data_IF_278073752360
#
_entry.id   IF_278073752360
#
_cell.length_a   1.000
_cell.length_b   1.000
_cell.length_c   1.000
_cell.angle_alpha   90.00
_cell.angle_beta   90.00
_cell.angle_gamma   90.00
#
_symmetry.space_group_name_H-M   'P 1'
#
loop_
_entity.id
_entity.type
_entity.pdbx_description
1 polymer ?
#
# COMPACT_ATOMS: atom_id res chain seq x y z
N UNK A 1 -3.05 30.31 -36.92
CA UNK A 1 -2.68 30.38 -38.33
C UNK A 1 -2.41 29.50 -38.71
N UNK A 2 -2.91 27.95 -39.77
CA UNK A 2 -2.83 27.27 -39.92
C UNK A 2 -2.91 25.96 -38.67
N UNK A 3 -4.18 25.15 -39.44
CA UNK A 3 -4.91 23.99 -39.11
C UNK A 3 -4.07 22.98 -40.15
N UNK A 4 -3.64 22.04 -40.01
CA UNK A 4 -3.34 21.02 -40.83
C UNK A 4 -4.47 19.73 -40.36
N UNK A 5 -5.36 19.65 -41.24
CA UNK A 5 -6.46 18.50 -41.36
C UNK A 5 -5.41 17.21 -41.60
N UNK A 6 -6.48 15.93 -41.40
CA UNK A 6 -6.17 14.66 -41.64
C UNK A 6 -7.10 14.11 -42.53
N UNK A 7 -6.72 12.89 -43.40
CA UNK A 7 -8.19 12.86 -43.89
C UNK A 7 -8.53 11.18 -43.71
N UNK A 8 -10.05 11.02 -43.62
CA UNK A 8 -10.25 9.62 -43.53
C UNK A 8 -10.37 8.88 -44.75
N UNK A 9 -9.62 7.62 -45.04
CA UNK A 9 -9.92 6.73 -45.62
C UNK A 9 -11.13 6.22 -45.48
N UNK A 10 -12.33 5.92 -46.76
CA UNK A 10 -12.78 4.77 -46.68
C UNK A 10 -13.03 3.99 -47.60
N UNK A 11 -12.59 2.66 -47.17
CA UNK A 11 -12.59 1.33 -48.21
C UNK A 11 -13.93 1.09 -48.32
N UNK A 12 -14.59 0.81 -49.50
CA UNK A 12 -15.41 0.30 -50.01
C UNK A 12 -15.27 -1.24 -50.76
N UNK A 13 -15.81 -1.73 -49.85
CA UNK A 13 -15.96 -3.70 -50.57
C UNK A 13 -16.89 -3.63 -51.22
N UNK A 14 -16.91 -4.07 -52.81
CA UNK A 14 -17.80 -4.59 -53.55
C UNK A 14 -18.32 -6.07 -53.59
N UNK A 15 -19.37 -6.40 -53.93
CA UNK A 15 -19.51 -7.60 -53.63
C UNK A 15 -19.81 -8.09 -55.12
N UNK A 16 -19.04 -8.94 -55.90
CA UNK A 16 -19.81 -9.56 -57.17
C UNK A 16 -20.13 -10.88 -57.15
N UNK A 17 -21.74 -10.49 -57.43
CA UNK A 17 -22.52 -11.90 -57.49
C UNK A 17 -22.00 -12.31 -58.72
N UNK A 18 -21.84 -13.83 -59.45
CA UNK A 18 -21.99 -14.28 -60.52
C UNK A 18 -22.69 -15.73 -60.33
N UNK A 19 -23.80 -15.84 -61.08
CA UNK A 19 -24.44 -16.56 -61.64
C UNK A 19 -24.04 -17.61 -62.78
N UNK A 20 -23.73 -18.92 -63.00
CA UNK A 20 -24.20 -19.72 -63.98
C UNK A 20 -24.40 -20.98 -64.06
N UNK A 21 -25.27 -21.15 -64.31
CA UNK A 21 -26.03 -23.04 -64.46
C UNK A 21 -25.22 -23.44 -64.99
N UNK A 22 -25.73 -24.98 -64.84
CA UNK A 22 -25.25 -26.11 -66.03
C UNK A 22 -24.69 -27.51 -65.41
N UNK A 23 -25.83 -28.31 -65.64
CA UNK A 23 -25.39 -29.70 -66.04
C UNK A 23 -25.25 -30.48 -64.69
N UNK A 24 -25.39 -31.72 -64.62
CA UNK A 24 -26.15 -32.74 -63.65
C UNK A 24 -24.89 -33.75 -64.20
N UNK A 25 -24.50 -34.89 -62.72
CA UNK A 25 -24.19 -36.12 -63.47
C UNK A 25 -24.06 -36.11 -61.77
N UNK A 26 -24.60 -38.35 -61.74
CA UNK A 26 -24.70 -38.91 -60.55
C UNK A 26 -23.52 -39.16 -60.46
N UNK A 27 -22.91 -39.24 -59.37
CA UNK A 27 -21.84 -40.14 -58.57
C UNK A 27 -22.27 -40.23 -57.41
N UNK A 28 -22.13 -41.80 -57.03
CA UNK A 28 -22.79 -42.53 -55.82
C UNK A 28 -22.31 -42.22 -54.54
N UNK A 29 -22.75 -42.15 -53.44
CA UNK A 29 -22.34 -41.76 -52.20
C UNK A 29 -20.86 -42.35 -51.04
N UNK A 30 -20.05 -41.36 -51.27
CA UNK A 30 -18.52 -41.73 -50.88
C UNK A 30 -18.94 -41.39 -49.53
N UNK A 31 -18.87 -42.40 -48.19
CA UNK A 31 -19.12 -42.34 -46.98
C UNK A 31 -17.96 -41.23 -46.30
N UNK A 32 -18.51 -39.55 -45.94
CA UNK A 32 -17.36 -38.99 -45.65
C UNK A 32 -17.77 -39.09 -43.99
N UNK A 33 -16.30 -39.74 -43.70
CA UNK A 33 -15.78 -39.85 -42.10
C UNK A 33 -15.75 -38.34 -41.73
N UNK A 34 -16.40 -38.36 -40.55
CA UNK A 34 -17.06 -37.02 -39.88
C UNK A 34 -15.86 -37.31 -38.98
N UNK A 35 -14.60 -36.46 -39.48
CA UNK A 35 -13.65 -36.15 -38.56
C UNK A 35 -13.79 -35.15 -36.93
N UNK A 36 -14.20 -35.75 -36.14
CA UNK A 36 -14.39 -35.44 -34.53
C UNK A 36 -13.74 -34.55 -34.66
N UNK A 37 -14.09 -33.07 -34.83
CA UNK A 37 -13.47 -32.43 -34.14
C UNK A 37 -13.00 -32.48 -32.26
N UNK A 38 -11.97 -32.69 -32.15
CA UNK A 38 -11.20 -33.08 -30.88
C UNK A 38 -11.47 -31.46 -30.27
N UNK A 39 -12.86 -31.28 -29.17
CA UNK A 39 -12.87 -30.07 -28.32
C UNK A 39 -11.90 -29.65 -27.53
N UNK A 40 -11.09 -28.75 -27.69
CA UNK A 40 -9.72 -28.46 -27.17
C UNK A 40 -10.40 -28.27 -25.53
N UNK A 41 -9.89 -28.51 -24.40
CA UNK A 41 -10.41 -29.01 -23.31
C UNK A 41 -10.04 -27.28 -22.92
N UNK A 42 -11.25 -27.07 -22.23
CA UNK A 42 -11.40 -25.65 -21.48
C UNK A 42 -10.44 -25.54 -20.26
N UNK A 43 -9.72 -24.34 -20.63
CA UNK A 43 -8.89 -24.16 -19.14
C UNK A 43 -9.68 -24.84 -18.71
N UNK A 44 -9.07 -25.21 -16.84
CA UNK A 44 -10.05 -25.11 -15.91
C UNK A 44 -9.45 -23.90 -15.11
N UNK A 45 -10.23 -23.05 -14.48
CA UNK A 45 -10.12 -21.60 -13.94
C UNK A 45 -9.45 -22.33 -12.58
N UNK A 46 -8.44 -20.70 -12.61
CA UNK A 46 -7.50 -21.18 -11.74
C UNK A 46 -7.72 -20.06 -10.81
N UNK A 47 -7.69 -20.05 -9.28
CA UNK A 47 -7.98 -18.89 -8.62
C UNK A 47 -6.67 -17.52 -8.47
N UNK A 48 -7.31 -16.53 -8.49
CA UNK A 48 -6.52 -15.35 -9.05
C UNK A 48 -5.75 -15.41 -7.33
N UNK A 49 -3.65 -14.56 -6.81
CA UNK A 49 -3.32 -14.85 -5.99
C UNK A 49 -2.55 -13.74 -6.12
N UNK A 50 -2.48 -12.92 -5.02
CA UNK A 50 -1.46 -12.06 -5.36
C UNK A 50 -1.13 -11.67 -3.37
N UNK A 51 0.24 -10.62 -3.55
CA UNK A 51 0.69 -10.50 -2.21
C UNK A 51 1.12 -9.72 -2.20
N UNK A 52 0.46 -8.65 -0.58
CA UNK A 52 0.32 -6.93 -0.08
C UNK A 52 1.62 -6.96 0.97
N UNK A 53 2.13 -6.06 0.94
CA UNK A 53 3.14 -6.00 1.72
C UNK A 53 2.17 -4.12 2.09
N UNK A 54 3.03 -4.21 3.78
CA UNK A 54 2.55 -2.91 4.19
C UNK A 54 3.54 -2.32 4.99
N UNK A 55 3.59 -1.34 5.23
CA UNK A 55 4.80 -0.82 6.39
C UNK A 55 4.06 0.30 6.90
N UNK A 56 5.07 0.90 8.07
CA UNK A 56 4.44 1.55 8.88
C UNK A 56 4.67 3.42 9.09
N UNK A 57 4.81 4.38 9.85
CA UNK A 57 4.55 5.87 9.12
C UNK A 57 5.69 6.20 9.34
N UNK A 58 6.16 7.12 7.74
CA UNK A 58 6.66 7.57 6.88
C UNK A 58 7.11 9.23 7.66
N UNK A 59 7.71 8.85 8.95
CA UNK A 59 7.90 10.41 9.11
C UNK A 59 8.77 11.37 9.53
N UNK A 60 8.75 12.63 8.23
CA UNK A 60 9.96 12.85 7.91
C UNK A 60 10.59 13.99 9.10
N UNK A 61 11.38 13.24 9.76
CA UNK A 61 12.34 14.24 10.90
C UNK A 61 13.60 14.73 10.30
N UNK A 62 13.71 16.21 10.71
CA UNK A 62 15.34 16.75 10.44
C UNK A 62 16.43 15.83 10.19
N UNK A 63 16.96 14.78 10.79
CA UNK A 63 18.14 14.12 11.01
C UNK A 63 17.67 13.38 9.65
N UNK A 64 16.47 12.74 9.13
CA UNK A 64 16.49 11.82 8.05
C UNK A 64 16.79 12.64 6.23
N UNK A 65 16.11 13.33 6.54
CA UNK A 65 16.59 14.42 4.94
C UNK A 65 17.88 14.95 5.40
N UNK A 66 18.72 15.34 6.32
CA UNK A 66 20.17 15.91 6.47
C UNK A 66 21.11 13.99 5.67
N UNK A 67 20.42 13.20 6.25
CA UNK A 67 21.24 12.16 5.81
C UNK A 67 20.95 12.02 4.34
N UNK A 68 19.79 12.15 3.87
CA UNK A 68 19.57 12.39 2.63
C UNK A 68 20.18 13.34 1.62
N UNK A 69 20.75 14.43 1.87
CA UNK A 69 21.06 15.35 1.35
C UNK A 69 23.11 14.98 1.23
N UNK A 70 23.79 14.34 2.48
CA UNK A 70 24.68 13.84 2.35
C UNK A 70 24.82 12.57 1.22
N UNK A 71 23.44 11.56 1.07
CA UNK A 71 23.52 10.57 0.96
C UNK A 71 23.61 11.20 -0.82
N UNK A 72 22.74 12.16 -1.32
CA UNK A 72 23.00 12.75 -2.84
C UNK A 72 24.33 13.44 -2.90
N UNK A 73 24.81 13.65 -2.28
CA UNK A 73 26.80 13.95 -2.43
C UNK A 73 27.50 13.05 -2.94
N UNK A 74 26.63 11.91 -2.53
CA UNK A 74 27.21 10.71 -3.14
C UNK A 74 27.31 9.78 -4.01
N UNK A 75 25.74 9.75 -4.07
CA UNK A 75 25.14 8.74 -5.27
C UNK A 75 24.68 9.90 -6.65
N UNK A 76 25.09 11.20 -6.16
CA UNK A 76 25.13 12.36 -7.62
C UNK A 76 23.68 12.64 -7.54
N UNK A 77 22.63 12.42 -6.59
CA UNK A 77 21.44 12.92 -6.64
C UNK A 77 21.13 14.54 -6.49
N UNK A 78 20.13 14.98 -7.50
CA UNK A 78 20.50 16.45 -7.72
C UNK A 78 20.13 17.44 -6.14
N UNK A 79 19.26 16.63 -5.37
CA UNK A 79 19.13 17.85 -4.07
C UNK A 79 18.89 16.30 -2.68
N UNK A 80 18.65 15.73 -2.81
CA UNK A 80 18.28 14.56 -1.79
C UNK A 80 18.44 13.02 -2.58
N UNK A 81 18.71 12.09 -1.55
CA UNK A 81 18.40 10.77 -1.32
C UNK A 81 18.14 9.85 -0.33
N UNK A 82 16.86 9.63 -0.60
CA UNK A 82 16.43 9.01 0.69
C UNK A 82 16.66 7.03 0.26
N UNK A 83 17.01 7.02 -0.70
CA UNK A 83 17.05 5.11 -1.17
C UNK A 83 18.00 4.42 -0.25
N UNK A 84 19.30 5.27 -0.25
CA UNK A 84 19.91 4.31 0.89
C UNK A 84 19.41 4.08 1.86
N UNK A 85 18.85 5.05 2.35
CA UNK A 85 18.39 4.76 4.00
C UNK A 85 17.07 3.01 3.91
N UNK A 86 16.35 3.25 2.81
CA UNK A 86 15.76 1.82 2.76
C UNK A 86 16.22 0.69 1.87
N UNK A 87 17.08 0.66 1.53
CA UNK A 87 17.87 -0.37 0.40
C UNK A 87 17.89 -1.97 1.62
N UNK A 88 17.70 -1.84 2.87
CA UNK A 88 18.16 -3.17 2.91
C UNK A 88 16.46 -3.95 3.32
N UNK A 89 15.38 -3.16 3.12
CA UNK A 89 13.96 -3.82 3.14
C UNK A 89 13.65 -3.39 1.64
N UNK A 90 14.45 -3.18 0.35
CA UNK A 90 14.04 -3.08 -0.80
C UNK A 90 13.63 -4.56 -1.47
N UNK A 91 14.23 -5.61 -1.27
CA UNK A 91 14.28 -6.79 -1.69
C UNK A 91 12.47 -7.30 -1.37
N UNK A 92 12.26 -7.13 -0.20
CA UNK A 92 11.49 -7.58 0.64
C UNK A 92 9.63 -6.92 -0.42
N UNK A 93 9.78 -5.40 0.03
CA UNK A 93 8.81 -4.72 -0.91
C UNK A 93 8.29 -4.82 -2.64
N UNK A 94 9.53 -4.84 -3.08
CA UNK A 94 9.70 -5.20 -4.27
C UNK A 94 9.48 -6.52 -4.93
N UNK A 95 9.29 -7.44 -4.07
CA UNK A 95 8.77 -8.49 -4.59
C UNK A 95 7.26 -9.02 -4.30
N UNK A 96 6.79 -8.14 -3.60
CA UNK A 96 4.93 -7.85 -3.55
C UNK A 96 4.72 -7.39 -4.91
N UNK A 97 3.04 -7.64 -5.20
CA UNK A 97 2.48 -7.79 -5.94
C UNK A 97 1.63 -6.23 -6.16
N UNK A 98 1.55 -5.69 -4.84
CA UNK A 98 1.02 -4.38 -4.20
C UNK A 98 1.55 -4.13 -3.18
N UNK A 99 2.99 -2.72 -2.88
CA UNK A 99 3.08 -2.57 -1.57
C UNK A 99 2.41 -1.26 -1.18
N UNK A 100 2.50 -0.98 -0.13
CA UNK A 100 1.58 0.30 0.60
C UNK A 100 2.52 0.61 1.45
N UNK A 101 2.63 2.08 1.60
CA UNK A 101 3.27 2.75 2.13
C UNK A 101 2.55 3.91 3.46
N UNK A 102 2.56 4.74 4.59
CA UNK A 102 2.03 5.42 5.19
C UNK A 102 2.69 6.77 5.12
N UNK A 103 2.68 7.54 4.31
CA UNK A 103 3.01 8.99 4.27
C UNK A 103 2.02 10.16 5.05
N UNK A 104 3.18 10.07 6.32
CA UNK A 104 2.11 10.84 7.58
C UNK A 104 1.89 11.90 7.33
N UNK A 105 3.15 12.74 6.53
CA UNK A 105 3.24 13.91 7.13
C UNK A 105 3.22 14.74 5.85
N UNK A 106 2.78 16.11 5.35
CA UNK A 106 2.26 16.65 4.10
C UNK A 106 4.15 16.84 3.90
N UNK A 107 4.13 17.20 2.16
CA UNK A 107 5.31 17.85 1.49
C UNK A 107 5.75 18.91 0.97
N UNK A 108 6.77 19.74 1.50
CA UNK A 108 7.02 20.56 0.85
C UNK A 108 7.28 21.00 -0.82
N UNK A 109 7.35 22.13 -1.25
CA UNK A 109 8.32 22.64 -2.45
C UNK A 109 9.78 22.02 -2.49
N UNK A 110 10.22 21.30 -3.47
CA UNK A 110 11.27 20.28 -4.00
C UNK A 110 12.51 21.05 -3.17
N UNK A 111 12.30 22.09 -3.15
CA UNK A 111 13.86 23.10 -2.55
C UNK A 111 13.02 23.83 -1.18
N UNK A 112 12.27 23.17 -0.59
CA UNK A 112 11.42 23.87 0.64
C UNK A 112 10.98 25.27 0.91
N UNK A 113 10.90 25.87 1.93
CA UNK A 113 11.23 25.27 3.31
C UNK A 113 10.81 24.21 4.12
N UNK A 114 11.44 23.49 4.08
CA UNK A 114 11.32 21.94 5.34
C UNK A 114 10.98 22.44 6.80
N UNK A 115 10.04 21.40 7.17
CA UNK A 115 10.10 21.60 8.88
C UNK A 115 9.59 20.16 9.26
N UNK A 116 10.69 20.28 10.50
CA UNK A 116 10.09 18.88 11.45
C UNK A 116 9.40 19.45 12.11
N UNK A 117 9.21 18.25 13.54
CA UNK A 117 8.29 18.65 14.55
C UNK A 117 8.44 19.67 15.31
N UNK A 118 7.78 20.31 15.37
CA UNK A 118 6.22 19.65 15.60
C UNK A 118 4.88 19.99 14.41
N UNK A 119 5.36 20.59 13.29
CA UNK A 119 4.32 20.56 12.41
C UNK A 119 5.60 20.70 11.34
N UNK A 120 5.08 19.52 10.55
CA UNK A 120 5.69 18.96 9.41
C UNK A 120 5.62 19.67 8.07
N UNK A 121 6.72 19.79 7.45
CA UNK A 121 6.37 19.91 5.68
C UNK A 121 7.69 19.05 4.99
N UNK A 122 7.33 18.08 4.89
CA UNK A 122 8.58 16.74 4.67
C UNK A 122 9.10 17.11 2.80
N UNK A 123 10.57 16.87 2.77
CA UNK A 123 10.94 16.58 1.75
C UNK A 123 10.77 15.50 0.44
N UNK A 124 9.79 16.57 -0.84
CA UNK A 124 9.11 15.54 -1.96
C UNK A 124 10.10 14.34 -2.70
N UNK A 125 11.49 14.63 -2.39
CA UNK A 125 12.34 13.39 -2.79
C UNK A 125 12.48 11.81 -1.82
N UNK A 126 11.64 12.24 -0.84
CA UNK A 126 11.06 10.73 -0.19
C UNK A 126 10.10 9.97 -1.04
N UNK A 127 9.34 10.80 -1.97
CA UNK A 127 8.54 10.01 -3.14
C UNK A 127 9.19 9.20 -4.21
N UNK A 128 10.70 9.66 -4.03
CA UNK A 128 11.55 8.97 -5.05
C UNK A 128 12.04 7.47 -4.91
N UNK A 129 12.43 7.90 -3.79
CA UNK A 129 12.83 6.36 -2.60
C UNK A 129 11.91 5.24 -2.94
N UNK A 130 10.72 5.86 -2.55
CA UNK A 130 9.22 5.07 -2.04
C UNK A 130 9.40 4.33 -3.41
N UNK A 131 9.43 5.03 -4.47
CA UNK A 131 8.96 4.08 -5.63
C UNK A 131 10.73 3.01 -5.74
N UNK A 132 10.94 3.71 -5.84
CA UNK A 132 12.75 2.76 -6.06
C UNK A 132 12.74 1.78 -5.03
N UNK A 133 11.79 1.84 -3.78
CA UNK A 133 11.70 0.59 -2.71
C UNK A 133 11.09 -0.27 -3.23
N UNK A 134 10.19 -0.04 -4.13
CA UNK A 134 9.08 -0.84 -4.75
C UNK A 134 7.80 -0.28 -4.20
N UNK A 135 7.39 0.76 -3.56
CA UNK A 135 5.55 1.11 -3.45
C UNK A 135 5.33 1.48 -4.60
N UNK A 136 3.90 1.14 -4.60
CA UNK A 136 2.39 0.83 -5.51
C UNK A 136 1.79 2.21 -5.13
N UNK A 137 1.45 2.47 -3.93
CA UNK A 137 0.63 3.20 -3.16
C UNK A 137 0.72 3.70 -1.87
N UNK A 138 0.28 5.01 -1.55
CA UNK A 138 0.53 5.43 -0.45
C UNK A 138 -0.64 5.81 0.58
N UNK A 139 -1.24 5.82 1.74
CA UNK A 139 -1.99 6.29 2.47
C UNK A 139 -1.82 7.46 3.02
N UNK A 140 -2.34 8.84 3.32
CA UNK A 140 -2.37 10.24 3.53
C UNK A 140 -2.93 11.13 4.49
N UNK A 141 -4.37 9.87 5.38
CA UNK A 141 -4.69 10.34 6.14
C UNK A 141 -4.18 10.21 7.79
N UNK A 142 -3.60 11.12 7.90
CA UNK A 142 -2.88 11.38 9.56
C UNK A 142 -2.96 12.65 10.29
N UNK A 143 -2.95 13.08 11.42
CA UNK A 143 -2.96 13.81 12.55
C UNK A 143 -1.96 14.88 11.73
N UNK A 144 -1.10 14.43 10.96
CA UNK A 144 0.25 15.73 9.95
C UNK A 144 -0.63 15.93 8.88
N UNK A 145 -1.67 15.56 8.67
CA UNK A 145 -2.50 15.76 7.15
C UNK A 145 -1.95 17.50 6.67
N UNK A 146 -3.08 18.19 7.72
CA UNK A 146 -3.32 19.73 7.70
C UNK A 146 -1.91 20.96 8.14
N UNK A 147 -0.85 20.04 8.32
CA UNK A 147 0.33 20.97 8.75
C UNK A 147 0.73 21.46 7.79
N UNK A 148 0.95 21.91 6.56
CA UNK A 148 1.16 22.72 5.74
C UNK A 148 -0.48 23.00 4.68
N UNK A 149 -1.45 23.01 5.48
CA UNK A 149 -2.56 23.51 5.25
C UNK A 149 -2.93 22.68 3.74
N UNK A 150 -4.31 23.49 3.05
CA UNK A 150 -4.63 23.17 2.07
C UNK A 150 -3.33 22.33 1.17
N UNK A 151 -2.50 23.74 1.07
CA UNK A 151 -1.45 23.59 -0.04
C UNK A 151 -0.58 22.93 -0.12
N UNK A 152 -0.59 22.00 1.48
CA UNK A 152 0.54 20.94 1.52
C UNK A 152 -0.03 19.52 1.39
N UNK A 153 -1.46 19.16 1.19
CA UNK A 153 -2.39 17.95 1.21
C UNK A 153 -2.22 18.29 -0.75
N UNK A 154 -2.35 19.16 -1.81
CA UNK A 154 -2.32 19.89 -2.84
C UNK A 154 -1.00 19.09 -3.23
N UNK A 155 0.20 19.47 -2.91
CA UNK A 155 1.42 19.08 -3.24
C UNK A 155 1.79 17.89 -3.33
N UNK A 156 1.42 17.07 -1.89
CA UNK A 156 1.25 16.13 -1.76
C UNK A 156 1.54 14.65 -2.66
N UNK A 157 -0.26 14.97 -3.13
CA UNK A 157 -0.97 14.00 -3.71
C UNK A 157 -0.41 14.60 -5.16
N UNK A 158 -0.25 15.81 -5.33
CA UNK A 158 0.39 16.00 -7.16
C UNK A 158 1.55 15.47 -7.26
N UNK A 159 2.59 15.63 -6.35
CA UNK A 159 3.57 14.09 -6.12
C UNK A 159 3.91 13.03 -6.40
N UNK A 160 2.53 12.63 -5.49
CA UNK A 160 2.63 11.25 -5.47
C UNK A 160 1.88 10.47 -7.02
N UNK A 161 0.88 11.53 -7.27
CA UNK A 161 0.52 11.48 -8.82
C UNK A 161 1.56 11.56 -10.05
N UNK A 162 2.75 12.32 -9.93
CA UNK A 162 3.39 13.04 -10.66
C UNK A 162 4.22 11.34 -10.84
N UNK A 163 4.73 10.21 -9.28
CA UNK A 163 5.54 9.49 -9.35
C UNK A 163 4.54 8.24 -9.53
N UNK A 164 3.82 8.08 -10.06
CA UNK A 164 2.77 7.11 -10.17
C UNK A 164 2.30 6.30 -9.18
N UNK A 165 2.36 6.89 -7.95
CA UNK A 165 1.95 6.07 -6.48
C UNK A 165 0.53 6.40 -6.12
N UNK A 166 -0.75 5.44 -6.15
CA UNK A 166 -1.56 5.60 -5.53
C UNK A 166 -2.06 6.29 -4.60
N UNK A 167 -2.99 7.25 -4.09
CA UNK A 167 -2.80 7.85 -2.62
C UNK A 167 -4.30 7.91 -2.23
N UNK A 168 -4.76 7.35 -0.99
CA UNK A 168 -5.88 7.38 -0.19
C UNK A 168 -6.11 7.97 0.80
N UNK A 169 -7.09 8.61 1.41
CA UNK A 169 -6.92 9.21 2.61
C UNK A 169 -7.20 11.05 2.58
N UNK A 170 -6.69 11.09 1.99
CA UNK A 170 -6.61 13.16 1.84
C UNK A 170 -7.53 13.58 -0.26
N UNK A 171 -8.02 14.87 0.01
CA UNK A 171 -8.43 15.12 -1.20
C UNK A 171 -7.80 16.46 -2.08
N UNK A 172 -7.85 17.02 -2.89
CA UNK A 172 -7.60 18.18 -3.28
C UNK A 172 -8.67 18.95 -3.95
N UNK A 173 -10.00 17.58 -4.01
CA UNK A 173 -11.36 18.62 -4.37
C UNK A 173 -12.29 17.84 -3.85
N UNK A 174 -13.84 18.37 -3.69
CA UNK A 174 -15.06 17.64 -3.53
C UNK A 174 -14.75 16.27 -4.37
N UNK A 175 -14.99 16.68 -5.69
CA UNK A 175 -14.95 15.38 -5.85
C UNK A 175 -14.51 14.31 -6.19
N UNK A 176 -12.54 14.47 -5.76
CA UNK A 176 -11.69 13.72 -5.31
C UNK A 176 -11.93 13.05 -4.85
N UNK A 177 -12.56 13.54 -3.51
CA UNK A 177 -13.26 12.92 -2.11
C UNK A 177 -14.08 11.46 -2.40
N UNK A 178 -15.19 11.92 -3.71
CA UNK A 178 -16.06 11.15 -3.74
C UNK A 178 -15.65 9.48 -4.76
N UNK A 179 -14.38 9.60 -5.05
CA UNK A 179 -13.77 9.23 -5.62
C UNK A 179 -12.93 7.68 -4.93
N UNK A 180 -13.17 6.28 -5.05
CA UNK A 180 -12.25 5.24 -4.24
C UNK A 180 -11.02 4.77 -5.13
N UNK A 181 -10.52 5.12 -4.32
CA UNK A 181 -8.79 4.32 -4.82
C UNK A 181 -8.43 3.02 -5.05
N UNK A 182 -8.65 2.32 -6.16
CA UNK A 182 -8.53 1.02 -6.69
C UNK A 182 -7.06 0.94 -7.32
N UNK A 183 -6.28 0.36 -7.45
CA UNK A 183 -5.19 -0.62 -8.32
C UNK A 183 -5.61 -1.48 -8.92
N UNK A 184 -5.53 -1.77 -9.53
CA UNK A 184 -4.97 -2.89 -10.83
C UNK A 184 -4.16 -3.82 -10.56
N UNK A 185 -3.80 -4.82 -9.63
CA UNK A 185 -2.74 -5.70 -9.32
C UNK A 185 -3.08 -7.21 -10.13
N UNK A 186 -1.47 -6.85 -11.11
CA UNK A 186 -1.61 -7.89 -11.95
C UNK A 186 -1.49 -9.36 -11.40
N UNK A 187 -2.17 -10.24 -12.33
CA UNK A 187 -1.82 -11.59 -12.02
C UNK A 187 -1.50 -12.71 -12.53
N UNK A 188 -1.47 -13.75 -12.68
CA UNK A 188 -1.31 -14.70 -14.23
C UNK A 188 -2.62 -15.12 -14.31
N UNK A 189 -3.83 -15.07 -14.11
CA UNK A 189 -5.16 -15.65 -13.86
C UNK A 189 -5.82 -14.37 -14.07
N UNK A 190 -5.63 -12.80 -14.14
CA UNK A 190 -6.08 -11.73 -14.53
C UNK A 190 -6.02 -10.99 -13.43
N UNK A 191 -6.15 -9.29 -13.70
CA UNK A 191 -5.83 -8.32 -12.83
C UNK A 191 -7.04 -8.89 -11.22
N UNK A 192 -6.23 -8.35 -10.03
CA UNK A 192 -7.31 -8.09 -8.80
C UNK A 192 -7.34 -6.72 -8.68
N UNK A 193 -8.42 -6.31 -8.13
CA UNK A 193 -8.82 -4.82 -7.86
C UNK A 193 -8.80 -4.64 -6.59
N UNK A 194 -7.99 -3.86 -5.98
CA UNK A 194 -7.71 -3.65 -4.37
C UNK A 194 -7.94 -2.32 -4.16
N UNK A 195 -8.75 -2.13 -3.42
CA UNK A 195 -9.56 -0.82 -2.92
C UNK A 195 -8.84 -0.05 -1.31
N UNK A 196 -8.11 0.99 -1.76
CA UNK A 196 -7.28 1.49 -0.67
C UNK A 196 -8.25 2.42 -0.27
N UNK A 197 -8.92 2.73 1.38
CA UNK A 197 -9.36 3.36 2.18
C UNK A 197 -8.69 3.83 3.51
N UNK A 198 -8.18 5.17 3.71
CA UNK A 198 -7.78 5.99 4.85
C UNK A 198 -8.40 7.05 5.37
N UNK A 199 -8.09 7.13 6.52
CA UNK A 199 -8.71 7.90 8.03
C UNK A 199 -8.20 8.18 8.92
N UNK A 200 -8.04 9.28 9.47
CA UNK A 200 -7.47 9.81 11.01
C UNK A 200 -8.22 10.13 11.83
N UNK A 201 -8.32 9.92 12.95
CA UNK A 201 -8.86 10.29 14.75
C UNK A 201 -8.93 11.45 14.96
N UNK A 202 -7.94 12.47 13.80
CA UNK A 202 -8.48 14.29 13.89
C UNK A 202 -6.74 14.59 13.66
N UNK A 203 -6.21 15.99 13.47
CA UNK A 203 -5.65 17.00 12.87
C UNK A 203 -4.88 17.60 14.18
N UNK A 204 -4.81 16.84 15.10
CA UNK A 204 -3.85 17.96 16.04
C UNK A 204 -4.59 19.14 16.32
N UNK A 205 -5.68 19.39 16.37
CA UNK A 205 -6.41 20.38 16.72
C UNK A 205 -6.14 22.03 15.84
N UNK A 206 -5.67 21.40 14.30
CA UNK A 206 -5.71 22.23 12.48
C UNK A 206 -6.86 21.83 12.45
N UNK A 207 -7.94 23.13 12.60
CA UNK A 207 -9.13 23.15 11.56
C UNK A 207 -8.87 22.84 10.31
N UNK A 208 -10.27 22.05 9.69
CA UNK A 208 -9.98 22.33 8.14
C UNK A 208 -9.67 23.39 7.64
N UNK A 209 -8.89 23.37 6.17
CA UNK A 209 -8.62 24.50 5.59
C UNK A 209 -9.56 24.86 5.14
N UNK A 210 -10.09 26.46 5.28
CA UNK A 210 -11.52 27.11 4.67
C UNK A 210 -12.63 26.47 5.27
N UNK A 211 -13.10 25.16 5.96
CA UNK A 211 -13.91 24.94 6.56
C UNK A 211 -14.05 23.51 5.35
N UNK A 212 -13.19 23.14 4.53
CA UNK A 212 -13.64 21.85 3.91
C UNK A 212 -13.27 20.53 4.34
N UNK A 213 -14.36 20.24 4.90
CA UNK A 213 -14.15 18.92 5.74
C UNK A 213 -14.22 17.71 4.72
N UNK A 214 -13.97 17.91 3.60
CA UNK A 214 -13.61 16.75 2.16
C UNK A 214 -12.34 16.62 2.62
N UNK A 215 -11.44 17.52 2.56
CA UNK A 215 -9.99 17.81 2.60
C UNK A 215 -8.56 16.13 2.98
N UNK A 216 -9.72 15.49 3.88
CA UNK A 216 -9.18 14.23 4.28
C UNK A 216 -10.49 13.54 5.59
N UNK A 217 -10.35 12.05 5.45
CA UNK A 217 -10.96 11.62 5.94
C UNK A 217 -10.81 11.68 7.55
N UNK A 218 -11.61 12.10 8.41
CA UNK A 218 -11.96 11.45 9.55
C UNK A 218 -12.39 9.85 9.95
N UNK A 219 -11.94 9.22 11.18
CA UNK A 219 -12.86 8.18 11.34
C UNK A 219 -14.13 8.11 11.91
N UNK A 220 -15.45 7.58 11.35
CA UNK A 220 -16.77 7.55 11.55
C UNK A 220 -17.08 6.33 10.61
N UNK A 221 -17.34 5.41 12.20
CA UNK A 221 -17.53 3.93 11.52
C UNK A 221 -18.60 4.22 10.28
N UNK A 222 -20.00 4.81 10.43
CA UNK A 222 -20.61 4.48 9.39
C UNK A 222 -19.89 5.27 7.91
N UNK A 223 -18.99 5.73 7.61
CA UNK A 223 -18.91 6.70 6.78
C UNK A 223 -17.71 5.62 6.03
N UNK A 224 -17.15 5.23 7.24
CA UNK A 224 -15.82 3.84 6.50
C UNK A 224 -16.48 2.31 5.77
N UNK A 225 -17.65 2.26 6.42
CA UNK A 225 -18.56 0.66 6.35
C UNK A 225 -19.18 1.44 5.05
N UNK A 226 -19.81 2.74 4.29
CA UNK A 226 -20.46 3.05 3.60
C UNK A 226 -19.36 3.60 2.09
N UNK A 227 -18.27 3.77 2.30
CA UNK A 227 -16.91 3.47 1.38
C UNK A 227 -16.64 2.18 0.94
N UNK A 228 -16.57 0.68 2.25
CA UNK A 228 -16.11 0.04 1.80
C UNK A 228 -17.48 -1.06 0.50
N UNK A 229 -18.49 -0.70 1.24
CA UNK A 229 -19.33 -1.23 0.23
C UNK A 229 -19.50 -0.46 -0.72
N UNK A 230 -19.13 0.98 -1.02
CA UNK A 230 -18.82 1.66 -2.37
C UNK A 230 -18.01 0.97 -3.11
N UNK A 231 -16.80 0.83 -2.59
CA UNK A 231 -15.57 0.01 -3.15
C UNK A 231 -15.98 -1.53 -3.85
N UNK A 232 -16.64 -1.86 -2.87
CA UNK A 232 -17.56 -3.45 -3.36
C UNK A 232 -18.08 -2.62 -5.04
N UNK A 233 -19.38 -1.69 -4.72
CA UNK A 233 -20.10 -1.91 -5.68
C UNK A 233 -19.47 -1.02 -7.24
N UNK A 234 -18.32 -0.97 -6.58
CA UNK A 234 -17.41 -0.35 -8.19
C UNK A 234 -16.58 -1.23 -8.25
N UNK A 235 -16.53 -2.53 -7.93
CA UNK A 235 -15.77 -3.64 -8.74
C UNK A 235 -14.47 -3.93 -7.79
N UNK A 236 -14.60 -3.43 -6.48
CA UNK A 236 -12.94 -3.83 -5.91
C UNK A 236 -12.95 -5.51 -5.27
N UNK A 237 -12.34 -6.37 -5.46
CA UNK A 237 -12.12 -7.87 -5.07
C UNK A 237 -11.80 -7.85 -3.88
N UNK A 238 -10.37 -6.59 -3.23
CA UNK A 238 -10.43 -6.91 -2.10
C UNK A 238 -10.32 -4.90 -1.54
N UNK A 239 -10.50 -4.87 -0.33
CA UNK A 239 -10.78 -3.86 0.60
C UNK A 239 -9.77 -4.00 1.55
N UNK A 240 -9.03 -2.84 1.62
CA UNK A 240 -7.80 -2.31 2.60
C UNK A 240 -8.20 -0.99 3.13
N UNK A 241 -8.52 -1.15 4.29
CA UNK A 241 -8.74 0.33 5.10
C UNK A 241 -7.27 0.51 6.39
N UNK A 242 -6.96 1.89 5.85
CA UNK A 242 -5.69 2.25 6.93
C UNK A 242 -6.37 3.23 7.75
N UNK A 243 -5.65 3.06 9.01
CA UNK A 243 -6.25 3.63 10.00
C UNK A 243 -5.28 4.10 11.18
N UNK A 244 -5.48 5.14 10.94
CA UNK A 244 -4.44 6.44 11.52
C UNK A 244 -5.25 6.93 13.13
N UNK A 245 -4.84 5.66 14.59
CA UNK A 245 -5.41 5.89 15.39
C UNK A 245 -4.74 5.07 16.97
N UNK A 246 -5.00 5.11 17.84
CA UNK A 246 -4.05 4.69 18.93
C UNK A 246 -3.81 5.70 19.73
N UNK A 247 -2.57 5.45 20.50
CA UNK A 247 -2.14 6.19 21.85
C UNK A 247 -0.62 6.24 21.47
N UNK A 248 -0.08 6.87 20.88
CA UNK A 248 1.75 7.32 20.96
C UNK A 248 2.23 6.91 21.91
N UNK A 249 2.89 5.75 21.34
CA UNK A 249 3.91 4.88 22.22
C UNK A 249 3.25 3.87 23.34
N UNK A 250 2.39 3.77 23.18
CA UNK A 250 1.73 2.63 23.80
C UNK A 250 1.69 1.27 22.87
N UNK A 251 2.45 0.24 23.31
CA UNK A 251 2.31 -1.38 22.41
C UNK A 251 0.74 -1.75 23.04
N UNK A 252 -0.20 -1.59 23.88
CA UNK A 252 -1.75 -1.86 23.94
C UNK A 252 -2.50 -0.94 23.21
N UNK A 253 -3.30 -1.39 21.85
CA UNK A 253 -4.51 -1.05 21.50
C UNK A 253 -5.25 -0.31 22.11
N UNK A 254 -5.71 1.10 22.03
CA UNK A 254 -6.39 1.78 23.18
C UNK A 254 -7.98 1.20 23.24
N UNK A 255 -8.92 1.80 23.76
CA UNK A 255 -10.23 1.65 24.09
C UNK A 255 -10.90 1.95 22.44
N UNK A 256 -10.34 2.89 21.71
CA UNK A 256 -10.94 3.23 20.42
C UNK A 256 -10.82 2.28 19.17
N UNK A 257 -9.60 1.31 19.11
CA UNK A 257 -9.27 0.48 18.52
C UNK A 257 -9.75 -0.82 19.12
N UNK A 258 -9.61 -0.97 20.35
CA UNK A 258 -10.11 -2.34 20.26
C UNK A 258 -12.00 -2.35 20.36
N UNK A 259 -12.47 -1.64 20.27
CA UNK A 259 -13.75 -1.09 19.89
C UNK A 259 -14.58 -1.20 18.52
N UNK A 260 -13.87 -0.41 17.51
CA UNK A 260 -13.89 -0.35 16.24
C UNK A 260 -13.82 -1.05 15.77
N UNK A 261 -12.59 -1.84 15.47
CA UNK A 261 -11.83 -2.97 14.58
C UNK A 261 -12.65 -4.02 14.52
N UNK A 262 -13.22 -4.83 15.86
CA UNK A 262 -14.46 -5.52 14.95
C UNK A 262 -15.33 -5.36 14.46
N UNK A 263 -16.09 -4.56 14.43
CA UNK A 263 -17.29 -4.31 14.01
C UNK A 263 -16.83 -3.70 12.81
N UNK A 264 -15.81 -3.00 11.98
CA UNK A 264 -15.37 -2.81 11.13
C UNK A 264 -15.03 -4.06 10.36
N UNK A 265 -14.29 -5.02 10.78
CA UNK A 265 -13.67 -6.42 9.99
C UNK A 265 -14.64 -7.44 10.09
N UNK A 266 -15.89 -7.38 10.82
CA UNK A 266 -17.04 -7.61 10.61
C UNK A 266 -17.40 -7.60 9.28
N UNK A 267 -17.68 -6.55 8.51
CA UNK A 267 -18.23 -6.20 7.44
C UNK A 267 -17.58 -7.12 6.53
N UNK A 268 -18.52 -7.54 5.67
CA UNK A 268 -18.24 -8.82 4.53
C UNK A 268 -17.36 -7.45 3.05
N UNK A 269 -17.48 -5.98 3.58
CA UNK A 269 -17.08 -5.41 2.61
C UNK A 269 -15.52 -5.07 2.76
N UNK A 270 -14.92 -5.65 3.69
CA UNK A 270 -13.47 -5.08 4.35
C UNK A 270 -12.55 -6.37 4.07
N UNK A 271 -11.75 -6.32 3.95
CA UNK A 271 -10.50 -7.81 4.04
C UNK A 271 -9.82 -7.74 5.29
N UNK A 272 -8.69 -6.18 5.24
CA UNK A 272 -8.18 -5.90 6.17
C UNK A 272 -7.82 -4.91 6.68
N UNK A 273 -7.68 -4.48 7.72
CA UNK A 273 -7.49 -3.39 8.30
C UNK A 273 -5.81 -3.29 9.17
N UNK A 274 -5.09 -1.85 8.67
CA UNK A 274 -3.74 -1.43 8.50
C UNK A 274 -3.58 -0.19 9.33
N UNK A 275 -3.02 -0.46 10.92
CA UNK A 275 -3.04 0.67 11.79
C UNK A 275 -1.68 1.50 11.71
N UNK A 276 -1.36 2.63 12.01
CA UNK A 276 -0.65 3.72 12.01
C UNK A 276 -0.49 4.85 13.30
N UNK A 277 -0.08 5.77 13.56
CA UNK A 277 0.24 6.52 14.73
C UNK A 277 0.87 6.21 15.79
N UNK A 278 0.97 5.28 16.57
CA UNK A 278 1.61 4.60 17.61
C UNK A 278 2.92 4.49 17.71
N UNK A 279 3.03 5.00 16.91
CA UNK A 279 4.68 4.86 16.55
C UNK A 279 5.80 3.96 17.07
N UNK A 280 5.18 2.56 17.41
CA UNK A 280 5.53 1.26 18.28
C UNK A 280 4.68 0.24 17.43
N UNK A 281 5.44 -0.72 17.66
CA UNK A 281 4.62 -1.71 17.02
C UNK A 281 3.70 -2.31 17.93
N UNK A 282 2.17 -2.82 17.50
CA UNK A 282 0.84 -3.03 18.45
C UNK A 282 0.81 -4.53 17.50
N UNK A 283 -0.19 -4.98 18.38
CA UNK A 283 -0.65 -6.54 17.77
C UNK A 283 -0.99 -6.86 17.14
N UNK A 284 -1.21 -8.18 16.25
CA UNK A 284 -1.93 -8.10 14.97
C UNK A 284 -2.90 -9.65 15.62
N UNK A 285 -4.44 -9.15 14.91
CA UNK A 285 -5.04 -10.07 15.53
C UNK A 285 -5.52 -10.90 14.14
N UNK A 286 -6.07 -12.04 14.37
CA UNK A 286 -7.04 -12.34 13.35
C UNK A 286 -8.91 -12.46 13.74
N UNK A 287 -9.68 -11.85 13.12
CA UNK A 287 -11.06 -11.65 13.77
C UNK A 287 -11.97 -12.29 12.92
N UNK A 288 -12.09 -13.76 13.36
CA UNK A 288 -13.08 -14.32 11.77
C UNK A 288 -12.73 -14.54 10.83
N UNK A 289 -11.43 -14.88 10.57
CA UNK A 289 -10.85 -15.36 9.11
C UNK A 289 -10.13 -14.02 8.86
N UNK A 290 -10.43 -12.97 9.01
CA UNK A 290 -9.94 -11.65 8.57
C UNK A 290 -8.58 -10.86 9.53
N UNK A 291 -7.89 -9.92 9.09
CA UNK A 291 -6.59 -9.79 9.54
C UNK A 291 -6.95 -8.10 9.89
N UNK A 292 -6.65 -7.69 11.71
CA UNK A 292 -5.94 -6.65 12.12
C UNK A 292 -5.27 -6.61 12.30
N UNK A 293 -4.53 -5.06 12.01
CA UNK A 293 -2.76 -4.90 12.32
C UNK A 293 -3.12 -3.65 12.96
N UNK A 294 -3.12 -3.45 14.76
CA UNK A 294 -2.84 -2.35 15.10
C UNK A 294 -2.54 -1.53 15.07
N UNK A 295 -0.84 -1.39 14.98
CA UNK A 295 -0.20 -0.82 14.77
C UNK A 295 1.05 -1.07 14.33
N UNK A 296 1.67 -0.47 13.17
CA UNK A 296 2.98 -0.69 12.78
C UNK A 296 4.22 -0.35 12.83
N UNK A 297 4.26 0.58 13.80
CA UNK A 297 5.37 1.59 13.78
C UNK A 297 5.60 2.72 13.24
N UNK A 298 7.48 2.51 13.36
CA UNK A 298 7.93 3.63 12.63
C UNK A 298 8.36 2.40 11.07
N UNK A 299 7.84 3.43 9.75
CA UNK A 299 9.35 2.94 8.59
C UNK A 299 10.55 3.78 8.40
N UNK A 300 9.72 4.91 8.58
CA UNK A 300 11.06 5.92 8.54
C UNK A 300 10.48 7.44 9.86
N UNK A 301 11.63 7.15 11.07
CA UNK A 301 11.12 8.56 11.46
C UNK A 301 12.64 8.32 12.21
N UNK A 302 12.62 9.77 13.12
CA UNK A 302 13.58 10.01 14.47
C UNK A 302 13.25 10.41 15.40
N UNK A 303 12.66 9.63 16.30
CA UNK A 303 12.77 10.42 17.47
C UNK A 303 13.50 11.05 17.91
N UNK A 304 13.74 11.51 19.20
CA UNK A 304 14.78 11.95 20.06
C UNK A 304 15.32 10.73 21.19
N UNK A 305 14.65 9.92 21.43
CA UNK A 305 14.87 8.58 21.85
C UNK A 305 16.27 7.47 21.09
N UNK A 306 17.12 7.53 20.90
CA UNK A 306 17.89 6.88 20.00
C UNK A 306 17.40 5.00 19.92
N UNK A 307 16.87 4.64 21.28
CA UNK A 307 17.28 3.44 21.50
C UNK A 307 15.77 2.58 22.00
N UNK A 308 14.55 3.15 21.71
CA UNK A 308 13.77 2.92 22.13
C UNK A 308 12.87 1.70 21.20
N UNK A 309 11.86 1.62 21.31
CA UNK A 309 10.81 0.33 20.63
C UNK A 309 10.36 1.72 19.92
N UNK A 310 10.38 3.10 19.56
CA UNK A 310 10.41 4.31 18.82
C UNK A 310 11.18 3.46 17.33
N UNK A 311 12.28 3.27 17.26
CA UNK A 311 13.25 3.08 16.46
C UNK A 311 12.74 1.39 15.64
N UNK A 312 11.74 0.79 16.12
CA UNK A 312 11.20 -0.61 15.50
C UNK A 312 9.82 -0.46 14.98
N UNK A 313 9.72 -1.01 13.92
CA UNK A 313 8.54 -1.12 13.25
C UNK A 313 8.43 -2.60 12.51
N UNK A 314 7.39 -2.68 11.86
CA UNK A 314 6.94 -4.10 11.46
C UNK A 314 6.49 -3.91 9.91
N UNK A 315 7.25 -4.91 9.04
CA UNK A 315 5.94 -4.44 7.73
C UNK A 315 5.59 -5.75 7.81
N UNK A 316 4.36 -5.97 7.05
CA UNK A 316 3.21 -7.35 6.95
C UNK A 316 3.28 -7.62 5.72
N UNK A 317 3.11 -8.94 5.52
CA UNK A 317 3.05 -9.17 3.94
C UNK A 317 2.11 -10.34 4.17
N UNK A 318 1.16 -10.03 3.65
CA UNK A 318 -0.39 -10.92 2.98
C UNK A 318 -0.51 -11.71 1.82
N UNK A 319 -0.92 -13.07 1.78
CA UNK A 319 -0.87 -13.78 0.51
C UNK A 319 -2.98 -13.81 0.41
N UNK A 320 -3.06 -13.06 -0.39
CA UNK A 320 -4.81 -13.15 -0.64
C UNK A 320 -4.98 -14.72 -2.08
N UNK A 321 -5.98 -15.25 -1.64
CA UNK A 321 -6.12 -16.00 -3.11
C UNK A 321 -7.86 -15.92 -3.00
N UNK A 322 -8.06 -16.04 -4.29
CA UNK A 322 -9.57 -16.04 -4.32
C UNK A 322 -10.01 -17.34 -4.15
N UNK A 323 -11.32 -17.61 -3.69
CA UNK A 323 -12.37 -19.01 -3.95
C UNK A 323 -12.72 -18.58 -5.28
N UNK A 324 -12.87 -19.77 -5.71
CA UNK A 324 -13.48 -19.78 -7.07
C UNK A 324 -15.11 -20.11 -7.03
N UNK A 325 -15.55 -20.70 -5.74
CA UNK A 325 -16.62 -21.11 -5.41
C UNK A 325 -17.72 -19.72 -5.17
N UNK A 326 -17.19 -18.38 -4.47
CA UNK A 326 -17.75 -17.24 -4.14
C UNK A 326 -17.30 -15.92 -5.07
N UNK A 327 -16.09 -16.34 -5.56
CA UNK A 327 -15.40 -15.12 -5.85
C UNK A 327 -14.96 -13.81 -5.11
N UNK A 328 -14.74 -14.65 -3.94
CA UNK A 328 -14.15 -13.55 -3.18
C UNK A 328 -12.56 -13.90 -2.63
N UNK A 329 -12.15 -13.41 -1.98
CA UNK A 329 -10.63 -13.57 -1.90
C UNK A 329 -10.83 -13.42 -0.04
N UNK A 330 -9.72 -14.65 0.20
CA UNK A 330 -9.47 -14.47 1.77
C UNK A 330 -7.82 -14.96 1.99
N UNK A 331 -7.63 -14.59 2.91
CA UNK A 331 -5.87 -14.31 3.45
C UNK A 331 -5.53 -15.88 3.57
N UNK A 332 -4.36 -16.38 3.32
CA UNK A 332 -3.96 -17.58 3.11
C UNK A 332 -2.75 -17.47 3.76
N UNK A 333 -2.20 -16.43 3.93
CA UNK A 333 -0.49 -15.88 4.54
C UNK A 333 -0.85 -14.94 4.95
N UNK A 334 -0.39 -14.84 6.13
CA UNK A 334 -0.21 -13.66 7.14
C UNK A 334 1.36 -13.72 7.69
N UNK A 335 2.41 -12.61 7.32
CA UNK A 335 3.49 -13.14 7.75
C UNK A 335 4.43 -11.31 8.25
N UNK A 336 4.80 -10.76 9.39
CA UNK A 336 5.56 -10.04 10.12
C UNK A 336 7.08 -10.19 9.54
N UNK A 337 7.50 -8.93 8.83
CA UNK A 337 9.54 -8.83 9.32
C UNK A 337 9.16 -7.33 10.31
N UNK A 338 10.51 -8.07 11.45
CA UNK A 338 10.52 -7.03 12.19
C UNK A 338 11.68 -6.03 11.76
N UNK A 339 11.69 -4.54 11.72
CA UNK A 339 12.58 -3.77 11.43
C UNK A 339 13.24 -2.58 12.30
N UNK A 340 13.96 -2.16 11.94
CA UNK A 340 15.04 -1.47 13.20
C UNK A 340 15.53 -0.31 12.15
N UNK A 341 15.07 0.63 12.55
CA UNK A 341 16.13 2.10 12.27
C UNK A 341 16.89 2.65 12.72
N UNK A 342 18.48 2.38 12.29
CA UNK A 342 19.32 3.15 13.34
C UNK A 342 19.13 4.48 13.73
N UNK A 343 19.79 5.07 14.48
CA UNK A 343 19.86 6.49 15.10
C UNK A 343 21.32 7.08 14.64
N UNK A 344 22.55 5.93 14.35
CA UNK A 344 23.54 7.07 14.12
C UNK A 344 23.74 7.11 12.52
N UNK A 345 24.58 7.82 12.55
CA UNK A 345 24.99 7.88 10.31
C UNK A 345 26.05 6.79 10.13
N UNK A 346 25.44 6.25 8.57
CA UNK A 346 24.20 6.20 8.32
C UNK A 346 22.99 5.79 8.79
N UNK A 347 21.76 6.42 8.48
CA UNK A 347 20.53 6.07 9.15
C UNK A 347 20.10 5.07 8.33
N UNK A 348 19.76 4.03 8.50
CA UNK A 348 19.42 2.54 7.86
C UNK A 348 17.92 2.42 8.11
N UNK A 349 17.03 1.50 7.27
CA UNK A 349 16.55 0.73 8.26
C UNK A 349 16.53 -0.44 7.59
N UNK A 350 16.63 -1.17 8.82
CA UNK A 350 17.16 -2.94 8.68
C UNK A 350 16.38 -3.71 8.69
N UNK A 351 16.08 -4.82 7.78
CA UNK A 351 15.63 -5.90 7.74
C UNK A 351 16.33 -6.70 9.13
N UNK A 352 15.82 -6.55 10.29
CA UNK A 352 16.61 -7.22 11.25
C UNK A 352 16.67 -8.61 11.46
N UNK A 353 15.90 -9.49 10.88
CA UNK A 353 16.56 -10.70 10.86
C UNK A 353 17.50 -11.32 9.74
N UNK A 354 17.75 -10.26 8.63
CA UNK A 354 18.65 -10.56 8.07
C UNK A 354 20.17 -10.16 8.29
N UNK A 355 20.11 -8.03 8.98
CA UNK A 355 20.99 -7.89 9.76
C UNK A 355 21.51 -9.23 10.48
N UNK A 356 20.58 -9.82 11.45
CA UNK A 356 21.31 -10.85 12.41
C UNK A 356 21.64 -12.02 11.64
N UNK A 357 21.44 -12.47 10.67
CA UNK A 357 22.42 -13.80 9.90
C UNK A 357 22.90 -13.31 8.85
N UNK A 358 23.24 -12.03 8.37
CA UNK A 358 24.52 -11.70 7.85
C UNK A 358 25.01 -11.23 8.06
N UNK A 359 25.31 -10.60 9.85
CA UNK A 359 26.13 -10.04 10.73
C UNK A 359 26.50 -8.26 10.42
N UNK A 360 25.87 -8.03 9.38
CA UNK A 360 25.61 -6.65 9.22
C UNK A 360 24.53 -5.68 9.76
N UNK A 361 24.85 -5.22 10.70
CA UNK A 361 24.21 -4.82 12.24
C UNK A 361 23.97 -3.25 11.63
N UNK A 362 24.58 -2.59 10.33
CA UNK A 362 24.42 -1.46 10.19
C UNK A 362 25.10 0.00 11.69
N UNK A 363 25.25 0.86 12.30
CA UNK A 363 25.60 1.10 13.30
C UNK A 363 24.73 1.08 14.15
N UNK A 364 24.05 -0.31 14.80
CA UNK A 364 23.67 -0.58 16.08
C UNK A 364 24.30 -2.13 16.41
N UNK A 365 24.26 -2.20 17.33
CA UNK A 365 24.31 -4.14 17.86
C UNK A 365 23.76 -5.13 17.70
N UNK A 366 24.20 -6.43 17.35
CA UNK A 366 23.45 -7.10 17.42
C UNK A 366 22.48 -7.35 18.17
N UNK A 367 22.97 -7.18 20.08
CA UNK A 367 22.08 -7.48 20.84
C UNK A 367 20.56 -6.71 20.50
N UNK A 368 21.09 -5.07 20.60
CA UNK A 368 19.58 -4.27 20.01
C UNK A 368 19.13 -4.85 19.11
N UNK A 369 19.39 -5.81 17.86
CA UNK A 369 19.10 -5.99 16.81
C UNK A 369 17.51 -7.21 17.95
N UNK A 370 18.49 -8.08 18.54
CA UNK A 370 17.87 -9.44 18.92
C UNK A 370 16.43 -8.87 19.99
N UNK A 371 17.34 -7.84 20.81
CA UNK A 371 15.68 -7.07 21.91
C UNK A 371 14.97 -6.49 20.63
N UNK A 372 15.00 -5.56 19.94
CA UNK A 372 14.20 -5.46 18.68
C UNK A 372 13.62 -6.70 18.38
N UNK A 373 13.55 -7.58 17.69
CA UNK A 373 13.09 -8.90 17.34
C UNK A 373 12.18 -9.37 18.42
N UNK A 374 12.58 -9.93 19.68
CA UNK A 374 12.16 -10.82 20.53
C UNK A 374 11.06 -9.69 21.09
N UNK A 375 10.89 -8.39 21.18
CA UNK A 375 9.72 -7.36 21.96
C UNK A 375 8.43 -6.99 20.28
N UNK A 376 9.33 -6.98 19.25
CA UNK A 376 8.38 -7.12 17.81
C UNK A 376 7.33 -8.68 18.41
N UNK A 377 8.44 -9.78 18.10
CA UNK A 377 7.69 -11.10 17.97
C UNK A 377 6.54 -10.88 19.20
N UNK A 378 7.28 -10.58 20.49
CA UNK A 378 6.07 -10.39 21.68
C UNK A 378 4.44 -9.83 21.29
N UNK A 379 4.93 -8.76 20.89
CA UNK A 379 3.82 -7.73 20.55
C UNK A 379 3.04 -8.01 19.24
N UNK A 380 3.32 -8.62 18.16
CA UNK A 380 2.82 -8.93 17.47
C UNK A 380 2.00 -9.98 17.69
N UNK A 381 2.53 -11.10 18.52
CA UNK A 381 1.59 -12.06 18.97
C UNK A 381 0.39 -11.87 20.24
N UNK A 382 0.65 -11.32 20.36
CA UNK A 382 -0.02 -10.79 21.95
C UNK A 382 -1.71 -11.20 22.21
N UNK A 383 -1.90 -10.92 20.66
CA UNK A 383 -3.68 -11.45 20.62
C UNK A 383 -4.34 -12.79 19.61
N UNK A 384 -3.04 -13.15 19.73
CA UNK A 384 -3.59 -14.93 19.65
C UNK A 384 -3.05 -14.72 17.86
N UNK A 385 -2.31 -14.13 16.99
CA UNK A 385 -2.26 -13.80 15.69
C UNK A 385 -1.58 -15.49 15.52
N UNK A 386 -0.68 -15.44 16.61
CA UNK A 386 0.52 -16.56 15.79
C UNK A 386 -0.62 -18.24 15.43
N UNK A 387 -1.78 -18.45 16.54
CA UNK A 387 -2.39 -19.07 16.54
C UNK A 387 -3.85 -19.33 15.66
N UNK A 388 -3.94 -18.31 15.00
CA UNK A 388 -3.87 -17.89 13.33
C UNK A 388 -3.00 -18.17 12.28
N UNK A 389 -1.53 -18.45 12.32
CA UNK A 389 -0.82 -18.98 11.22
C UNK A 389 -0.31 -17.34 11.37
N UNK A 390 0.46 -16.47 11.59
CA UNK A 390 0.90 -15.03 11.38
C UNK A 390 2.35 -16.21 12.10
N UNK A 391 3.24 -15.71 11.03
CA UNK A 391 4.77 -16.45 11.23
C UNK A 391 5.60 -15.20 10.61
N UNK A 392 6.66 -15.24 11.43
CA UNK A 392 7.87 -14.22 10.69
C UNK A 392 8.04 -14.77 9.09
N UNK A 393 8.34 -13.51 8.92
CA UNK A 393 8.38 -13.14 7.16
C UNK A 393 10.23 -14.82 7.16
N UNK A 394 10.45 -15.45 5.90
CA UNK A 394 11.32 -16.24 6.02
C UNK A 394 11.84 -15.45 4.44
N UNK A 395 13.46 -15.66 4.51
CA UNK A 395 14.28 -15.30 3.27
C UNK A 395 14.61 -16.22 2.68
#
# INVERSE_FOLDING_TARGET
MNRRSVPAIVTAVLVLAAACSGGGEQAAPTASASGGATATPTPTPRPRTFTLVASGDVLLHERLWRQAEADAARTGAAIMDFAPQLANIAPVVSTADLAICHLEVPLAPSRGPYSGYPTFSGPPQVVTALVETGYDACTTASNHTFDAGAAGVERTLDTLDAAGLAHAGSARTPEETGLTTIVDVATTEGPVRVALLSYTYGFNGIPYPNGDTWRANEIDEATILANAATARQRGADVVVVAMHWGTEYDHDPNEQQLDLAPRLIASPDIDLLLGHHAHVVQPVENVDGEWVVYGMGNLMANHAEPEGPKAEGVLMRFTFREDLGTGGFTTTRAEYLPLYQTYELPIEVLDVPAALASGDTGTTTASRLETALARTTEVVTARGGAEHGLELLAH
#
